data_IF_661806500433
#
_entry.id   IF_661806500433
#
_cell.length_a   1.000
_cell.length_b   1.000
_cell.length_c   1.000
_cell.angle_alpha   90.00
_cell.angle_beta   90.00
_cell.angle_gamma   90.00
#
_symmetry.space_group_name_H-M   'P 1'
#
loop_
_entity.id
_entity.type
_entity.pdbx_description
1 polymer ?
#
# COMPACT_ATOMS: atom_id res chain seq x y z
N UNK A 1 -16.18 -19.26 -22.86
CA UNK A 1 -14.33 -19.08 -22.19
C UNK A 1 -14.80 -18.31 -21.28
N UNK A 2 -13.96 -17.95 -20.14
CA UNK A 2 -14.01 -16.73 -19.21
C UNK A 2 -12.92 -15.90 -19.54
N UNK A 3 -12.99 -14.67 -19.77
CA UNK A 3 -11.78 -13.53 -20.13
C UNK A 3 -11.78 -12.24 -19.35
N UNK A 4 -10.97 -11.83 -18.63
CA UNK A 4 -10.97 -10.62 -18.07
C UNK A 4 -11.39 -10.92 -16.30
N UNK A 5 -11.88 -9.94 -15.53
CA UNK A 5 -12.04 -10.21 -14.12
C UNK A 5 -13.90 -10.32 -14.00
N UNK A 6 -13.60 -11.55 -13.52
CA UNK A 6 -14.61 -12.16 -13.15
C UNK A 6 -15.06 -12.13 -11.91
N UNK A 7 -16.55 -11.92 -11.30
CA UNK A 7 -16.84 -12.39 -9.90
C UNK A 7 -17.57 -13.33 -9.79
N UNK A 8 -16.94 -14.43 -9.41
CA UNK A 8 -17.38 -15.91 -9.00
C UNK A 8 -17.55 -16.49 -7.17
N UNK A 9 -18.75 -16.16 -6.89
CA UNK A 9 -18.93 -16.57 -5.77
C UNK A 9 -18.76 -15.41 -4.64
N UNK A 10 -18.75 -14.33 -4.91
CA UNK A 10 -18.47 -13.51 -4.13
C UNK A 10 -16.95 -13.18 -4.33
N UNK A 11 -15.64 -13.48 -4.96
CA UNK A 11 -14.90 -13.33 -5.19
C UNK A 11 -14.37 -12.85 -6.54
N UNK A 12 -13.56 -12.20 -6.52
CA UNK A 12 -12.83 -11.82 -7.95
C UNK A 12 -12.03 -12.46 -8.77
N UNK A 13 -12.01 -12.73 -10.16
CA UNK A 13 -11.11 -13.91 -10.65
C UNK A 13 -9.94 -12.46 -11.56
N UNK A 14 -8.85 -12.88 -11.98
CA UNK A 14 -8.73 -12.49 -13.17
C UNK A 14 -8.22 -13.95 -14.56
N UNK A 15 -9.06 -13.65 -15.72
CA UNK A 15 -8.34 -14.99 -16.92
C UNK A 15 -7.69 -14.17 -17.88
N UNK A 16 -6.36 -14.74 -18.35
CA UNK A 16 -6.58 -13.94 -19.66
C UNK A 16 -6.99 -14.57 -20.65
N UNK A 17 -6.23 -14.30 -21.83
CA UNK A 17 -7.37 -14.30 -23.46
C UNK A 17 -7.56 -15.77 -24.16
N UNK A 18 -6.56 -17.14 -23.27
CA UNK A 18 -7.02 -18.14 -23.76
C UNK A 18 -7.76 -18.58 -22.05
N UNK A 19 -8.58 -18.07 -21.27
CA UNK A 19 -8.96 -18.42 -20.41
C UNK A 19 -8.24 -18.94 -18.92
N UNK A 20 -7.16 -18.55 -19.16
CA UNK A 20 -5.98 -19.23 -17.81
C UNK A 20 -6.11 -18.55 -16.60
N UNK A 21 -6.38 -18.93 -15.51
CA UNK A 21 -6.31 -17.85 -14.26
C UNK A 21 -5.44 -17.15 -13.93
N UNK A 22 -4.67 -16.58 -13.72
CA UNK A 22 -4.13 -15.56 -13.08
C UNK A 22 -3.56 -15.30 -11.85
N UNK A 23 -2.57 -15.22 -11.26
CA UNK A 23 -2.07 -15.31 -10.04
C UNK A 23 -1.24 -13.87 -9.59
N UNK A 24 -0.97 -13.74 -8.31
CA UNK A 24 0.26 -12.81 -7.86
C UNK A 24 0.00 -10.89 -8.54
N UNK A 25 0.93 -10.28 -8.58
CA UNK A 25 0.56 -9.10 -8.74
C UNK A 25 0.24 -8.82 -10.31
N UNK A 26 -0.67 -8.04 -10.76
CA UNK A 26 -1.31 -7.86 -12.32
C UNK A 26 -1.51 -6.54 -12.11
N UNK A 27 -1.59 -5.93 -13.16
CA UNK A 27 -1.56 -4.44 -13.79
C UNK A 27 -2.69 -4.44 -14.58
N UNK A 28 -3.98 -3.92 -14.27
CA UNK A 28 -4.92 -3.82 -14.99
C UNK A 28 -4.91 -2.49 -15.37
N UNK A 29 -4.21 -2.49 -16.63
CA UNK A 29 -4.21 -0.93 -17.32
C UNK A 29 -5.34 -0.17 -17.85
N UNK A 30 -6.57 -0.66 -18.10
CA UNK A 30 -7.67 -0.14 -18.69
C UNK A 30 -8.56 0.21 -17.34
N UNK A 31 -8.03 -0.35 -16.48
CA UNK A 31 -8.73 0.28 -14.85
C UNK A 31 -7.66 1.81 -14.19
N UNK A 32 -6.50 1.72 -14.59
CA UNK A 32 -5.01 2.05 -13.90
C UNK A 32 -4.79 1.40 -12.71
N UNK A 33 -5.01 0.48 -12.46
CA UNK A 33 -4.40 -0.36 -10.79
C UNK A 33 -3.95 -1.68 -11.18
N UNK A 34 -2.96 -1.18 -10.49
CA UNK A 34 -2.05 -2.50 -9.69
C UNK A 34 -2.70 -3.53 -9.13
N UNK A 35 -2.90 -4.88 -8.65
CA UNK A 35 -3.81 -5.51 -7.63
C UNK A 35 -3.18 -6.54 -7.50
N UNK A 36 -3.81 -7.76 -6.45
CA UNK A 36 -3.09 -8.96 -6.22
C UNK A 36 -3.80 -10.45 -6.55
N UNK A 37 -3.64 -11.21 -6.90
CA UNK A 37 -4.44 -12.47 -7.00
C UNK A 37 -3.97 -13.59 -5.88
N UNK A 38 -4.51 -14.24 -4.71
CA UNK A 38 -3.65 -15.11 -4.49
C UNK A 38 -3.23 -16.09 -5.05
N UNK A 39 -3.03 -17.34 -3.91
CA UNK A 39 -2.83 -18.34 -4.58
C UNK A 39 -4.25 -19.53 -5.22
N UNK A 40 -5.37 -19.43 -4.52
CA UNK A 40 -6.78 -19.72 -4.87
C UNK A 40 -7.29 -18.60 -6.04
N UNK A 41 -6.15 -17.98 -6.47
CA UNK A 41 -6.91 -17.14 -7.80
C UNK A 41 -8.02 -15.48 -7.75
N UNK A 42 -8.02 -15.25 -6.46
CA UNK A 42 -8.67 -14.32 -5.72
C UNK A 42 -8.15 -12.96 -5.60
N UNK A 43 -8.77 -11.84 -5.66
CA UNK A 43 -7.98 -10.59 -5.75
C UNK A 43 -8.01 -10.16 -4.15
N UNK A 44 -6.88 -9.59 -3.80
CA UNK A 44 -7.10 -9.70 -2.24
C UNK A 44 -7.35 -7.73 -2.25
N UNK A 45 -7.70 -7.38 -0.97
CA UNK A 45 -8.23 -6.34 -0.10
C UNK A 45 -7.52 -6.08 0.96
N UNK A 46 -7.04 -4.74 1.23
CA UNK A 46 -7.10 -4.33 2.94
C UNK A 46 -5.38 -4.31 2.86
N UNK A 47 -5.07 -4.40 4.10
CA UNK A 47 -3.17 -5.20 4.95
C UNK A 47 -3.35 -6.28 4.26
N UNK A 48 -2.31 -6.47 3.30
CA UNK A 48 -1.53 -7.85 3.00
C UNK A 48 -0.12 -7.95 3.20
N UNK A 49 0.47 -9.15 3.92
CA UNK A 49 1.66 -9.57 4.20
C UNK A 49 2.25 -10.25 2.85
N UNK A 50 2.78 -10.05 2.16
CA UNK A 50 3.30 -11.00 1.08
C UNK A 50 5.04 -11.21 0.88
N UNK A 51 5.58 -11.92 1.12
CA UNK A 51 6.54 -12.50 1.10
C UNK A 51 7.53 -11.55 2.07
N UNK A 52 7.23 -11.48 3.61
CA UNK A 52 7.32 -10.55 4.12
C UNK A 52 7.52 -9.04 3.72
N UNK A 53 6.85 -8.32 2.74
CA UNK A 53 6.71 -7.21 2.42
C UNK A 53 5.18 -6.47 2.71
N UNK A 54 4.77 -5.73 3.18
CA UNK A 54 3.80 -5.21 3.48
C UNK A 54 3.27 -4.33 2.56
N UNK A 55 1.81 -4.71 1.88
CA UNK A 55 0.81 -3.47 1.07
C UNK A 55 -0.38 -3.31 1.50
N UNK A 56 -0.97 -2.58 1.01
CA UNK A 56 -2.40 -2.00 0.91
C UNK A 56 -3.07 -1.95 0.11
N UNK A 57 -4.09 -2.60 -0.38
CA UNK A 57 -5.14 -2.85 -1.37
C UNK A 57 -6.23 -1.89 -0.82
N UNK A 58 -6.88 -1.05 -2.00
CA UNK A 58 -8.08 -0.28 -1.60
C UNK A 58 -9.42 -1.17 -1.66
N UNK A 59 -10.24 -1.15 -0.53
CA UNK A 59 -10.98 -2.25 0.05
C UNK A 59 -12.46 -2.18 -0.49
N UNK A 60 -12.61 -1.39 -2.17
CA UNK A 60 -13.32 -1.34 -2.86
C UNK A 60 -12.82 -2.11 -4.42
N UNK A 61 -11.82 -1.35 -4.44
CA UNK A 61 -11.24 -1.71 -5.97
C UNK A 61 -10.53 -2.83 -6.25
N UNK A 62 -9.78 -3.07 -5.16
CA UNK A 62 -8.35 -3.68 -4.94
C UNK A 62 -7.22 -3.12 -5.22
N UNK A 63 -6.92 -1.88 -5.38
CA UNK A 63 -6.40 -1.41 -6.04
C UNK A 63 -5.00 -1.08 -5.18
N UNK A 64 -3.71 -1.23 -5.42
CA UNK A 64 -2.64 -1.05 -4.45
C UNK A 64 -2.32 0.48 -3.99
N UNK A 65 -2.22 0.86 -3.11
CA UNK A 65 -1.83 1.92 -2.59
C UNK A 65 -0.35 1.97 -3.17
N UNK A 66 0.15 3.30 -3.32
CA UNK A 66 1.15 3.88 -3.92
C UNK A 66 1.46 5.46 -2.71
N UNK A 67 2.62 5.58 -2.91
CA UNK A 67 2.64 7.43 -2.24
C UNK A 67 2.58 7.13 -1.06
N UNK A 68 2.11 8.13 -0.42
CA UNK A 68 1.35 8.97 1.15
C UNK A 68 -0.01 8.58 0.90
N UNK A 69 -0.45 7.61 2.22
CA UNK A 69 -2.38 7.98 2.06
C UNK A 69 -2.52 7.24 3.96
N UNK A 70 -3.58 8.20 3.73
CA UNK A 70 -4.68 8.28 5.08
C UNK A 70 -4.90 7.26 5.37
N UNK A 71 -5.38 6.09 6.01
CA UNK A 71 -5.68 4.88 6.09
C UNK A 71 -6.19 4.91 7.98
N UNK A 72 -7.19 4.89 7.76
CA UNK A 72 -7.86 4.56 9.30
C UNK A 72 -7.51 5.79 10.29
N UNK A 73 -7.26 7.10 9.70
CA UNK A 73 -6.93 8.47 9.95
C UNK A 73 -5.22 7.98 10.42
N UNK A 74 -4.93 7.61 10.43
CA UNK A 74 -3.16 7.16 10.13
C UNK A 74 -2.39 7.33 8.81
N UNK A 75 -1.28 8.21 8.37
CA UNK A 75 -0.86 8.49 7.55
C UNK A 75 0.66 7.07 7.41
N UNK A 76 0.82 6.78 6.03
CA UNK A 76 1.31 5.59 5.57
C UNK A 76 1.99 6.18 4.20
N UNK A 77 3.39 4.99 4.21
CA UNK A 77 3.95 5.68 3.31
C UNK A 77 4.43 4.16 2.38
N UNK A 78 3.70 3.81 1.16
CA UNK A 78 4.25 3.28 0.00
C UNK A 78 5.06 3.35 -1.25
N UNK A 79 6.29 2.96 -1.19
CA UNK A 79 6.97 2.90 -2.37
C UNK A 79 6.63 2.71 -4.11
N UNK A 80 7.01 2.83 -5.32
CA UNK A 80 6.58 2.80 -6.20
C UNK A 80 6.01 1.12 -6.63
N UNK A 81 6.44 0.46 -5.84
CA UNK A 81 6.05 -1.21 -5.85
C UNK A 81 5.00 -1.26 -5.18
N UNK A 82 4.88 -0.13 -4.56
CA UNK A 82 3.63 -0.64 -3.27
C UNK A 82 4.00 -1.03 -1.49
N UNK A 83 5.37 -1.23 -1.36
CA UNK A 83 5.92 -1.29 -0.51
C UNK A 83 5.54 -0.63 0.93
N UNK A 84 5.20 -0.84 1.89
CA UNK A 84 5.23 0.43 3.02
C UNK A 84 6.64 0.38 3.22
N UNK A 85 6.75 1.79 3.95
CA UNK A 85 7.88 2.59 4.07
C UNK A 85 7.89 2.55 5.43
N UNK A 86 9.01 2.36 6.57
CA UNK A 86 9.35 2.80 7.93
C UNK A 86 10.73 3.76 7.94
N UNK A 87 10.62 4.17 9.45
CA UNK A 87 11.84 5.03 9.53
C UNK A 87 11.32 6.53 8.95
N UNK A 88 12.85 7.14 8.91
CA UNK A 88 13.15 8.43 8.38
C UNK A 88 12.72 8.17 7.18
N UNK A 89 12.11 9.06 6.32
CA UNK A 89 11.76 9.39 4.87
C UNK A 89 11.84 10.83 4.52
N UNK A 90 12.64 11.30 3.36
CA UNK A 90 12.29 12.39 2.48
C UNK A 90 11.41 12.12 1.96
N UNK A 91 10.53 13.28 1.52
CA UNK A 91 9.41 13.52 1.15
C UNK A 91 9.05 14.43 -0.20
N UNK A 92 10.39 14.30 -1.51
CA UNK A 92 10.60 15.38 -2.36
C UNK A 92 9.41 16.17 -2.58
N UNK A 93 8.48 16.08 -3.06
CA UNK A 93 7.37 16.35 -3.57
C UNK A 93 6.67 17.32 -2.30
N UNK A 94 6.96 17.22 -1.65
CA UNK A 94 6.80 18.51 -0.24
C UNK A 94 8.01 19.10 0.28
N UNK A 95 9.16 18.77 0.38
CA UNK A 95 10.28 19.25 0.59
C UNK A 95 10.69 19.05 2.47
N UNK A 96 10.39 17.39 2.82
CA UNK A 96 10.18 17.48 4.50
C UNK A 96 10.38 16.15 4.34
N UNK A 97 11.27 15.91 5.89
CA UNK A 97 11.67 14.84 6.20
C UNK A 97 10.75 14.20 7.76
N UNK A 98 10.07 12.91 7.33
CA UNK A 98 9.07 12.39 8.52
C UNK A 98 9.69 11.48 9.07
N UNK A 99 8.98 11.28 9.86
CA UNK A 99 9.30 9.52 10.22
C UNK A 99 8.14 8.49 10.58
N UNK A 100 8.10 7.53 9.85
CA UNK A 100 7.20 6.32 9.98
C UNK A 100 7.49 5.33 11.10
N UNK A 101 6.64 4.77 12.07
CA UNK A 101 6.80 3.96 13.14
C UNK A 101 7.58 2.94 12.88
N UNK A 102 7.13 1.60 13.61
CA UNK A 102 7.18 0.16 13.34
C UNK A 102 6.23 -0.26 12.61
N UNK A 103 5.06 -0.09 13.15
CA UNK A 103 3.15 -0.35 12.43
C UNK A 103 3.51 0.75 10.70
N UNK A 104 4.13 1.60 10.63
CA UNK A 104 3.83 2.04 9.74
C UNK A 104 3.66 3.49 8.88
N UNK A 105 2.76 4.05 10.49
CA UNK A 105 2.06 5.53 10.35
C UNK A 105 3.02 6.70 10.85
N UNK A 106 2.93 7.83 10.52
CA UNK A 106 3.67 8.93 10.84
C UNK A 106 3.61 9.58 12.22
N UNK A 107 4.53 10.38 12.18
CA UNK A 107 4.85 10.43 13.88
C UNK A 107 4.92 11.83 13.76
N UNK A 108 3.93 12.93 15.14
CA UNK A 108 3.87 13.79 15.20
C UNK A 108 4.74 14.34 16.66
N UNK A 109 4.82 15.74 17.21
CA UNK A 109 5.36 16.15 18.15
C UNK A 109 6.68 15.39 18.79
N UNK A 110 6.98 15.80 20.25
CA UNK A 110 7.85 15.17 20.52
C UNK A 110 8.36 13.70 20.38
N UNK A 111 9.57 13.23 20.12
CA UNK A 111 9.80 12.01 19.95
C UNK A 111 11.02 11.39 20.44
N UNK A 112 11.20 9.93 20.80
CA UNK A 112 12.42 9.97 21.27
C UNK A 112 12.93 8.53 20.75
N UNK A 113 13.87 8.55 19.02
CA UNK A 113 14.06 7.57 18.56
C UNK A 113 15.82 7.24 18.26
N UNK A 114 15.94 6.33 18.83
CA UNK A 114 17.15 5.57 19.21
C UNK A 114 17.87 6.76 20.39
N UNK A 115 17.36 7.00 21.19
CA UNK A 115 18.03 7.53 21.95
C UNK A 115 17.97 9.31 21.88
N UNK A 116 17.81 9.88 20.71
CA UNK A 116 17.66 10.73 20.34
C UNK A 116 16.21 11.42 20.22
N UNK A 117 16.51 12.86 20.68
CA UNK A 117 15.10 13.60 20.46
C UNK A 117 15.03 14.09 19.29
N UNK A 118 13.93 14.21 18.73
CA UNK A 118 13.45 14.67 17.45
C UNK A 118 11.93 15.77 17.72
N UNK A 119 11.39 16.48 17.44
CA UNK A 119 10.61 17.11 16.96
C UNK A 119 9.95 17.30 15.66
N UNK A 120 8.71 16.75 15.55
CA UNK A 120 7.71 16.44 14.55
C UNK A 120 6.79 17.31 14.10
N UNK A 121 6.42 18.54 13.24
CA UNK A 121 5.36 19.20 13.57
C UNK A 121 4.05 18.89 13.20
N UNK A 122 2.80 19.36 14.41
CA UNK A 122 1.88 18.54 14.75
C UNK A 122 0.60 18.28 13.34
N UNK A 123 0.86 19.06 12.66
CA UNK A 123 -0.15 18.54 11.57
C UNK A 123 0.76 18.21 10.59
N UNK A 124 1.96 18.91 9.91
CA UNK A 124 2.51 18.09 8.66
C UNK A 124 3.48 17.04 8.73
N UNK A 125 4.06 16.28 9.81
CA UNK A 125 4.54 15.31 10.31
C UNK A 125 5.90 15.65 9.93
N UNK A 126 6.41 17.02 9.15
CA UNK A 126 7.58 17.45 9.34
C UNK A 126 8.99 17.57 10.76
N UNK A 127 9.88 16.85 10.07
CA UNK A 127 10.97 17.17 11.55
C UNK A 127 11.98 18.27 11.42
N UNK A 128 11.57 18.70 12.19
CA UNK A 128 12.42 20.49 12.70
C UNK A 128 13.24 20.09 13.35
#
# INVERSE_FOLDING_TARGET
MTVGQKNIGGHWYLFDSKGAMQRGFQNISYQNKTVYYNKDGWMLYGWQNIDGKVYYFDKVTGKMATGQKNIGGHWYLFNSKGVMQRGFQYISYQNKTVYYNKDGWMLYGHQLINGKKYYFNTITGAKE
#
